data_IF_348134968469
#
_entry.id   IF_348134968469
#
_cell.length_a   1.000
_cell.length_b   1.000
_cell.length_c   1.000
_cell.angle_alpha   90.00
_cell.angle_beta   90.00
_cell.angle_gamma   90.00
#
_symmetry.space_group_name_H-M   'P 1'
#
loop_
_entity.id
_entity.type
_entity.pdbx_description
1 polymer ?
#
# COMPACT_ATOMS: atom_id res chain seq x y z
N UNK A 1 -18.49 -32.04 36.48
CA UNK A 1 -18.39 -31.67 35.03
C UNK A 1 -18.12 -30.49 35.51
N UNK A 2 -17.86 -29.00 35.41
CA UNK A 2 -17.53 -27.86 35.47
C UNK A 2 -17.57 -27.27 33.86
N UNK A 3 -18.36 -27.29 33.29
CA UNK A 3 -18.78 -26.42 32.09
C UNK A 3 -18.57 -25.09 32.30
N UNK A 4 -17.21 -24.35 32.33
CA UNK A 4 -16.66 -22.82 32.72
C UNK A 4 -17.69 -22.06 31.66
N UNK A 5 -18.34 -21.35 32.73
CA UNK A 5 -19.10 -20.67 31.94
C UNK A 5 -18.71 -19.41 30.99
N UNK A 6 -18.20 -19.60 29.93
CA UNK A 6 -17.94 -18.55 29.14
C UNK A 6 -19.18 -17.92 28.75
N UNK A 7 -18.85 -16.85 29.77
CA UNK A 7 -19.83 -15.38 29.74
C UNK A 7 -19.45 -15.02 28.30
N UNK A 8 -20.43 -15.48 27.77
CA UNK A 8 -20.59 -14.54 26.32
C UNK A 8 -20.79 -13.01 26.42
N UNK A 9 -19.41 -12.51 26.83
CA UNK A 9 -18.96 -11.01 26.44
C UNK A 9 -19.86 -10.32 25.06
N UNK A 10 -20.91 -9.66 25.29
CA UNK A 10 -21.34 -9.13 24.39
C UNK A 10 -20.56 -8.55 24.01
N UNK A 11 -19.84 -8.46 22.66
CA UNK A 11 -19.04 -7.66 21.54
C UNK A 11 -19.87 -6.57 21.04
N UNK A 12 -19.79 -5.43 21.48
CA UNK A 12 -20.49 -4.55 20.84
C UNK A 12 -19.20 -4.61 19.15
N UNK A 13 -20.73 -4.89 18.66
CA UNK A 13 -20.07 -5.54 16.82
C UNK A 13 -21.28 -4.90 15.85
N UNK A 14 -20.66 -4.04 14.78
CA UNK A 14 -21.87 -3.79 13.91
C UNK A 14 -22.28 -4.97 13.10
N UNK A 15 -23.45 -4.83 12.73
CA UNK A 15 -23.77 -6.42 12.15
C UNK A 15 -23.46 -6.90 10.87
N UNK A 16 -22.88 -5.80 9.97
CA UNK A 16 -22.12 -5.84 8.87
C UNK A 16 -20.68 -6.09 9.06
N UNK A 17 -20.18 -5.79 10.09
CA UNK A 17 -18.70 -6.29 11.01
C UNK A 17 -18.94 -7.63 11.22
N UNK A 18 -19.86 -8.25 11.82
CA UNK A 18 -20.48 -9.37 12.31
C UNK A 18 -20.60 -10.83 11.24
N UNK A 19 -21.21 -10.13 9.58
CA UNK A 19 -21.03 -10.49 8.40
C UNK A 19 -19.97 -11.18 8.08
N UNK A 20 -18.93 -10.12 7.69
CA UNK A 20 -17.38 -9.84 7.12
C UNK A 20 -17.05 -11.25 8.10
N UNK A 21 -16.36 -10.87 9.48
CA UNK A 21 -16.19 -11.82 10.04
C UNK A 21 -16.44 -13.33 9.66
N UNK A 22 -17.67 -14.01 9.72
CA UNK A 22 -17.92 -15.29 9.43
C UNK A 22 -17.66 -15.48 8.26
N UNK A 23 -17.76 -14.46 7.10
CA UNK A 23 -17.26 -15.09 5.42
C UNK A 23 -15.50 -15.00 5.63
N UNK A 24 -14.83 -14.28 6.30
CA UNK A 24 -13.68 -14.30 6.57
C UNK A 24 -13.17 -16.01 7.60
N UNK A 25 -14.01 -16.01 7.96
CA UNK A 25 -13.37 -17.24 9.61
C UNK A 25 -12.82 -16.40 10.36
N UNK A 26 -12.79 -15.28 10.78
CA UNK A 26 -12.24 -14.48 11.72
C UNK A 26 -13.09 -14.37 12.84
N UNK A 27 -12.35 -14.77 13.88
CA UNK A 27 -12.75 -14.58 15.49
C UNK A 27 -13.06 -13.12 15.90
N UNK A 28 -13.86 -12.87 16.66
CA UNK A 28 -14.26 -11.62 16.15
C UNK A 28 -13.79 -10.85 18.22
N UNK A 29 -13.70 -12.40 18.71
CA UNK A 29 -12.94 -11.85 20.09
C UNK A 29 -11.43 -11.42 20.35
N UNK A 30 -10.64 -11.71 19.08
CA UNK A 30 -9.26 -11.03 19.30
C UNK A 30 -9.40 -9.90 18.03
N UNK A 31 -10.44 -9.39 17.81
CA UNK A 31 -10.75 -7.97 17.16
C UNK A 31 -10.61 -6.73 18.15
N UNK A 32 -10.01 -5.70 17.81
CA UNK A 32 -10.17 -4.75 18.70
C UNK A 32 -11.00 -3.55 17.98
N UNK A 33 -12.12 -3.48 18.63
CA UNK A 33 -13.23 -2.36 17.90
C UNK A 33 -12.56 -0.90 17.89
N UNK A 34 -12.43 -0.37 16.48
CA UNK A 34 -12.22 1.30 16.52
C UNK A 34 -13.40 2.26 16.49
N UNK A 35 -14.72 1.50 16.64
CA UNK A 35 -16.17 2.54 16.71
C UNK A 35 -16.41 3.04 17.94
N UNK A 36 -17.37 3.72 17.88
CA UNK A 36 -17.68 4.13 19.80
C UNK A 36 -17.91 3.07 20.36
N UNK A 37 -17.57 3.86 21.55
CA UNK A 37 -17.78 2.61 22.47
C UNK A 37 -16.61 1.07 22.34
N UNK A 38 -15.58 1.13 21.86
CA UNK A 38 -15.01 -0.57 21.56
C UNK A 38 -16.16 -1.18 20.53
N UNK A 39 -16.70 -0.37 19.97
CA UNK A 39 -17.34 -1.31 18.94
C UNK A 39 -16.91 -1.56 17.36
N UNK A 40 -16.66 -3.20 17.11
CA UNK A 40 -16.13 -3.17 15.92
C UNK A 40 -16.65 -2.95 14.72
N UNK A 41 -16.26 -2.29 13.77
CA UNK A 41 -16.97 -2.04 12.60
C UNK A 41 -16.35 -2.76 11.29
N UNK A 42 -16.51 -2.73 10.12
CA UNK A 42 -16.08 -3.45 8.85
C UNK A 42 -14.92 -3.49 8.73
N UNK A 43 -14.25 -2.34 8.85
CA UNK A 43 -12.90 -1.52 8.53
C UNK A 43 -12.16 -2.33 9.54
N UNK A 44 -12.29 -3.26 10.78
CA UNK A 44 -11.54 -3.66 11.77
C UNK A 44 -11.28 -4.64 11.07
N UNK A 45 -12.54 -5.99 10.76
CA UNK A 45 -12.68 -6.67 10.16
C UNK A 45 -11.91 -6.92 9.05
N UNK A 46 -11.61 -5.95 8.16
CA UNK A 46 -10.95 -6.07 6.54
C UNK A 46 -9.55 -5.71 6.84
N UNK A 47 -8.74 -5.07 8.31
CA UNK A 47 -7.47 -4.45 8.21
C UNK A 47 -7.20 -5.92 8.81
N UNK A 48 -7.44 -6.67 9.73
CA UNK A 48 -7.00 -7.80 10.24
C UNK A 48 -6.89 -8.66 9.15
N UNK A 49 -7.66 -8.75 7.90
CA UNK A 49 -8.29 -9.81 6.91
C UNK A 49 -6.88 -9.55 6.01
N UNK A 50 -6.58 -8.34 5.78
CA UNK A 50 -5.01 -7.67 5.31
C UNK A 50 -3.80 -8.02 5.92
N UNK A 51 -2.88 -8.95 5.44
CA UNK A 51 -1.43 -9.28 6.05
C UNK A 51 -1.22 -7.98 6.43
N UNK A 52 -0.52 -7.40 8.05
CA UNK A 52 0.25 -6.25 8.02
C UNK A 52 1.45 -5.99 7.28
N UNK A 53 0.70 -4.88 6.68
CA UNK A 53 1.74 -4.12 5.62
C UNK A 53 2.94 -3.70 7.22
N UNK A 54 4.32 -4.33 7.15
CA UNK A 54 5.11 -3.91 8.23
C UNK A 54 5.13 -2.56 8.62
N UNK A 55 4.24 -1.83 9.52
CA UNK A 55 4.06 -0.28 9.87
C UNK A 55 5.90 -0.37 11.17
N UNK A 56 6.82 -0.39 10.22
CA UNK A 56 8.13 0.17 11.22
C UNK A 56 7.85 1.31 11.75
N UNK A 57 7.55 1.18 12.91
CA UNK A 57 8.28 2.47 13.82
C UNK A 57 9.03 2.29 14.34
N UNK A 58 10.08 3.39 15.00
CA UNK A 58 9.55 4.94 15.17
C UNK A 58 10.52 6.19 14.40
N UNK A 59 9.80 7.13 14.11
CA UNK A 59 10.61 8.40 13.77
C UNK A 59 11.65 8.25 14.26
N UNK A 60 12.62 8.44 13.06
CA UNK A 60 13.96 9.42 13.13
C UNK A 60 13.61 10.53 12.31
N UNK A 61 14.20 11.50 12.86
CA UNK A 61 14.32 12.62 12.23
C UNK A 61 15.20 12.88 11.03
N UNK A 62 14.59 13.43 9.83
CA UNK A 62 15.49 13.70 9.05
C UNK A 62 14.64 14.85 7.94
N UNK A 63 14.94 16.14 7.89
CA UNK A 63 14.42 17.06 6.86
C UNK A 63 15.01 16.36 5.77
N UNK A 64 14.61 17.80 4.83
CA UNK A 64 13.74 17.03 3.56
C UNK A 64 14.47 16.72 2.30
N UNK A 65 13.85 16.15 1.27
CA UNK A 65 14.00 16.14 0.06
C UNK A 65 14.13 14.50 -0.58
N UNK A 66 13.23 13.87 -1.31
CA UNK A 66 13.73 13.48 -2.75
C UNK A 66 12.20 13.35 -3.37
N UNK A 67 11.55 14.25 -4.53
CA UNK A 67 10.74 13.73 -5.18
C UNK A 67 11.48 12.36 -6.24
N UNK A 68 11.10 11.03 -5.83
CA UNK A 68 11.13 10.03 -6.71
C UNK A 68 11.45 10.07 -7.97
N UNK A 69 12.46 9.60 -8.91
CA UNK A 69 12.70 10.24 -10.16
C UNK A 69 12.32 9.20 -10.55
N UNK A 70 10.82 8.54 -11.26
CA UNK A 70 10.56 7.73 -11.77
C UNK A 70 9.59 7.99 -13.27
N UNK A 71 10.05 9.33 -13.71
CA UNK A 71 9.73 9.85 -15.13
C UNK A 71 10.75 10.53 -16.12
N UNK A 72 12.04 10.55 -15.45
CA UNK A 72 13.26 10.98 -16.34
C UNK A 72 13.70 9.51 -17.08
N UNK A 73 13.62 8.55 -16.82
CA UNK A 73 13.94 7.02 -17.77
C UNK A 73 13.08 7.57 -18.79
N UNK A 74 12.16 7.84 -19.13
CA UNK A 74 11.42 7.82 -20.72
C UNK A 74 11.93 9.15 -21.03
N UNK A 75 11.62 10.12 -20.81
CA UNK A 75 12.15 11.44 -21.25
C UNK A 75 13.28 11.78 -21.81
N UNK A 76 15.00 10.83 -21.15
CA UNK A 76 16.39 11.09 -21.50
C UNK A 76 16.34 9.80 -22.55
N UNK A 77 15.79 9.01 -22.69
CA UNK A 77 15.68 8.11 -23.63
C UNK A 77 14.84 8.75 -25.48
N UNK A 78 14.35 9.04 -25.00
CA UNK A 78 13.42 10.54 -25.86
C UNK A 78 14.65 11.47 -26.49
N UNK A 79 15.48 11.96 -26.11
CA UNK A 79 16.64 13.12 -26.32
C UNK A 79 17.79 12.15 -26.62
N UNK A 80 18.16 10.99 -26.26
CA UNK A 80 19.47 10.08 -26.84
C UNK A 80 18.69 9.67 -28.53
N UNK A 81 18.00 9.50 -28.63
CA UNK A 81 17.36 8.87 -30.06
C UNK A 81 17.59 10.03 -31.29
N UNK A 82 17.22 11.39 -30.72
CA UNK A 82 16.79 12.42 -31.38
C UNK A 82 18.11 13.12 -31.70
N UNK A 83 19.23 13.13 -30.33
CA UNK A 83 20.35 13.97 -31.54
C UNK A 83 21.29 12.85 -31.95
N UNK A 84 21.02 11.20 -31.74
CA UNK A 84 21.64 10.48 -32.69
C UNK A 84 21.75 10.67 -34.13
N UNK A 85 20.13 10.97 -34.48
CA UNK A 85 20.04 10.64 -35.63
C UNK A 85 20.35 11.77 -36.27
N UNK A 86 19.90 13.25 -35.69
CA UNK A 86 21.21 14.53 -36.77
C UNK A 86 22.95 14.12 -36.58
N UNK A 87 23.51 13.35 -35.68
CA UNK A 87 25.11 13.25 -35.99
C UNK A 87 25.14 12.69 -37.07
N UNK A 88 24.24 11.54 -37.52
CA UNK A 88 24.31 10.86 -38.28
C UNK A 88 24.22 11.31 -39.84
N UNK A 89 23.22 12.42 -39.17
CA UNK A 89 22.86 13.36 -41.12
C UNK A 89 24.61 14.18 -40.73
N UNK A 90 24.96 15.14 -40.14
CA UNK A 90 26.38 15.73 -39.99
C UNK A 90 27.29 14.75 -40.71
N UNK A 91 27.27 13.21 -40.28
CA UNK A 91 28.65 12.49 -40.44
C UNK A 91 28.42 12.02 -41.90
N UNK A 92 27.04 12.03 -42.78
CA UNK A 92 26.79 11.83 -44.06
C UNK A 92 27.37 12.92 -44.74
N UNK A 93 27.02 14.27 -44.14
CA UNK A 93 27.25 15.20 -44.77
C UNK A 93 28.74 15.25 -45.24
N UNK A 94 29.44 15.11 -43.97
CA UNK A 94 30.92 15.14 -43.81
C UNK A 94 31.29 15.00 -44.83
N UNK A 95 30.74 13.08 -45.51
CA UNK A 95 31.38 12.12 -45.94
C UNK A 95 30.98 12.32 -47.18
N UNK A 96 30.06 13.30 -47.76
CA UNK A 96 29.77 13.43 -49.33
C UNK A 96 30.74 14.54 -49.70
N UNK A 97 31.17 15.79 -49.03
CA UNK A 97 31.96 16.54 -49.00
C UNK A 97 33.45 16.37 -49.42
N UNK A 98 34.30 14.97 -49.46
CA UNK A 98 35.59 14.55 -50.24
C UNK A 98 35.19 14.24 -51.40
#
# INVERSE_FOLDING_TARGET
>A
MNAAAVQARRLAVSPYARRLARECALPLETLRGSGPGGRILAADVLSFAAPPRPVGQPAVEAAPASPSVAVSSIAAFATSIALGALKDLLAALESTGR
#
